data_IF_990324737341
#
_entry.id   IF_990324737341
#
_cell.length_a   1.000
_cell.length_b   1.000
_cell.length_c   1.000
_cell.angle_alpha   90.00
_cell.angle_beta   90.00
_cell.angle_gamma   90.00
#
_symmetry.space_group_name_H-M   'P 1'
#
loop_
_entity.id
_entity.type
_entity.pdbx_description
1 polymer ?
#
# COMPACT_ATOMS: atom_id res chain seq x y z
N UNK A 1 16.72 -47.38 45.39
CA UNK A 1 16.96 -46.74 44.72
C UNK A 1 17.02 -46.65 43.39
N UNK A 2 16.04 -47.02 43.13
CA UNK A 2 15.39 -47.50 41.68
C UNK A 2 14.30 -46.52 41.13
N UNK A 3 14.18 -44.76 41.48
CA UNK A 3 13.10 -44.13 41.08
C UNK A 3 13.59 -43.02 41.01
N UNK A 4 14.78 -42.54 40.39
CA UNK A 4 15.26 -41.00 40.21
C UNK A 4 15.97 -41.00 39.52
N UNK A 5 16.79 -41.79 38.72
CA UNK A 5 17.42 -42.40 37.26
C UNK A 5 16.57 -42.13 36.33
N UNK A 6 14.96 -42.30 36.29
CA UNK A 6 14.33 -42.41 34.94
C UNK A 6 13.42 -41.59 34.49
N UNK A 7 13.46 -40.28 35.65
CA UNK A 7 12.73 -38.95 35.06
C UNK A 7 13.83 -37.81 34.29
N UNK A 8 14.84 -38.32 34.14
CA UNK A 8 16.17 -37.52 33.90
C UNK A 8 16.22 -37.97 31.82
N UNK A 9 15.34 -38.77 31.53
CA UNK A 9 15.19 -38.69 30.77
C UNK A 9 14.05 -38.54 29.66
N UNK A 10 13.52 -37.33 30.29
CA UNK A 10 11.99 -37.09 29.97
C UNK A 10 11.81 -35.12 29.86
N UNK A 11 13.30 -34.76 30.17
CA UNK A 11 13.33 -33.17 29.67
C UNK A 11 14.36 -32.39 29.31
N UNK A 12 15.07 -32.82 28.05
CA UNK A 12 15.83 -32.54 27.37
C UNK A 12 15.97 -32.71 26.31
N UNK A 13 14.55 -33.01 25.68
CA UNK A 13 14.12 -33.30 23.96
C UNK A 13 13.47 -32.03 23.77
N UNK A 14 13.48 -30.98 24.16
CA UNK A 14 12.49 -29.77 23.96
C UNK A 14 13.43 -28.93 23.10
N UNK A 15 14.59 -29.06 22.01
CA UNK A 15 14.75 -27.58 21.60
C UNK A 15 15.32 -28.14 20.39
N UNK A 16 14.57 -29.14 19.20
CA UNK A 16 15.20 -29.00 18.19
C UNK A 16 14.13 -28.63 17.42
N UNK A 17 14.11 -26.86 17.04
CA UNK A 17 13.63 -26.08 16.14
C UNK A 17 12.54 -26.81 15.00
N UNK A 18 11.58 -26.14 15.31
CA UNK A 18 10.95 -26.24 13.89
C UNK A 18 11.47 -25.37 13.02
N UNK A 19 12.40 -25.47 12.44
CA UNK A 19 12.54 -24.36 11.46
C UNK A 19 11.05 -25.12 10.59
N UNK A 20 10.05 -24.70 10.70
CA UNK A 20 9.08 -24.54 9.21
C UNK A 20 9.57 -23.39 8.46
N UNK A 21 10.84 -23.66 7.78
CA UNK A 21 10.86 -22.90 6.43
C UNK A 21 9.64 -23.06 5.65
N UNK A 22 8.68 -21.91 5.99
CA UNK A 22 7.39 -21.31 4.97
C UNK A 22 8.17 -20.57 3.76
N UNK A 23 9.35 -20.96 3.13
CA UNK A 23 9.79 -20.16 2.49
C UNK A 23 8.30 -20.13 0.63
N UNK A 24 7.23 -19.99 1.53
CA UNK A 24 5.79 -19.29 1.33
C UNK A 24 5.73 -17.89 0.84
N UNK A 25 6.40 -17.45 -0.29
CA UNK A 25 7.03 -15.99 -0.78
C UNK A 25 8.12 -15.03 -0.55
N UNK A 26 8.64 -15.64 -0.98
CA UNK A 26 9.91 -14.91 -1.50
C UNK A 26 10.15 -15.08 -3.14
N UNK A 27 9.23 -14.97 -3.59
CA UNK A 27 8.83 -14.54 -5.10
C UNK A 27 9.61 -13.16 -5.15
N UNK A 28 11.02 -13.06 -5.36
CA UNK A 28 11.72 -12.32 -5.93
C UNK A 28 11.18 -11.62 -7.11
N UNK A 29 10.39 -10.85 -6.89
CA UNK A 29 9.87 -9.94 -7.97
C UNK A 29 11.33 -9.28 -8.84
N UNK A 30 12.02 -10.22 -9.76
CA UNK A 30 12.57 -9.85 -10.28
C UNK A 30 12.43 -8.05 -11.28
N UNK A 31 12.12 -6.91 -10.83
CA UNK A 31 11.98 -5.72 -11.70
C UNK A 31 12.10 -6.13 -13.10
N UNK A 32 10.74 -6.34 -13.69
CA UNK A 32 11.02 -6.27 -15.37
C UNK A 32 11.74 -5.27 -15.79
N UNK A 33 12.39 -3.98 -15.64
CA UNK A 33 12.73 -2.88 -16.01
C UNK A 33 13.76 -2.44 -14.75
N UNK A 34 15.29 -1.91 -15.23
CA UNK A 34 16.06 -1.75 -15.04
C UNK A 34 15.65 -0.09 -14.43
N UNK A 35 16.39 0.79 -13.44
CA UNK A 35 16.29 2.14 -13.34
C UNK A 35 16.13 2.85 -14.21
N UNK A 36 17.33 2.63 -15.41
CA UNK A 36 16.96 3.88 -16.25
C UNK A 36 15.80 3.08 -17.19
N UNK A 37 15.32 2.04 -17.45
CA UNK A 37 14.19 1.70 -18.12
C UNK A 37 13.05 1.92 -17.69
N UNK A 38 12.61 2.01 -16.13
CA UNK A 38 12.07 2.76 -15.59
C UNK A 38 11.34 4.48 -15.60
N UNK A 39 12.50 4.82 -15.80
CA UNK A 39 12.53 6.62 -15.59
C UNK A 39 12.09 6.66 -17.22
N UNK A 40 12.67 5.89 -18.47
CA UNK A 40 12.27 6.03 -19.79
C UNK A 40 10.49 6.07 -19.48
N UNK A 41 10.43 4.43 -19.44
CA UNK A 41 8.69 4.27 -19.12
C UNK A 41 8.08 5.67 -18.52
N UNK A 42 8.29 5.71 -17.30
CA UNK A 42 7.19 7.08 -16.38
C UNK A 42 7.53 7.73 -17.83
N UNK A 43 8.97 8.38 -18.28
CA UNK A 43 8.52 9.79 -19.09
C UNK A 43 7.64 9.39 -19.69
N UNK A 44 7.57 8.61 -20.63
CA UNK A 44 7.11 8.20 -21.50
C UNK A 44 5.67 8.34 -21.85
N UNK A 45 5.19 7.40 -20.46
CA UNK A 45 3.92 7.20 -19.81
C UNK A 45 3.00 8.27 -19.33
N UNK A 46 4.12 9.26 -18.98
CA UNK A 46 3.25 10.51 -18.47
C UNK A 46 3.24 11.60 -19.40
N UNK A 47 4.34 11.68 -20.71
CA UNK A 47 3.72 12.54 -22.13
C UNK A 47 2.57 11.57 -22.61
N UNK A 48 2.78 10.04 -23.17
CA UNK A 48 1.56 10.13 -23.67
C UNK A 48 0.19 10.08 -22.80
N UNK A 49 0.03 10.35 -21.35
CA UNK A 49 -1.15 10.54 -20.75
C UNK A 49 -1.35 12.01 -20.79
N UNK A 50 -0.41 13.35 -21.05
CA UNK A 50 -0.55 14.10 -21.24
C UNK A 50 -1.17 14.94 -22.84
N UNK A 51 -0.88 13.59 -24.03
CA UNK A 51 -1.33 13.99 -25.22
C UNK A 51 -2.94 13.51 -24.96
N UNK A 52 -3.28 12.23 -24.30
CA UNK A 52 -4.85 12.24 -24.03
C UNK A 52 -5.34 13.35 -22.67
N UNK A 53 -4.82 13.59 -22.24
CA UNK A 53 -5.44 15.03 -21.15
C UNK A 53 -6.82 15.38 -21.52
N UNK A 54 -7.22 15.84 -22.91
CA UNK A 54 -7.89 16.52 -23.28
C UNK A 54 -9.19 15.97 -23.95
N UNK A 55 -9.43 13.98 -24.14
CA UNK A 55 -9.76 13.52 -24.75
C UNK A 55 -11.20 12.72 -23.72
N UNK A 56 -12.11 12.98 -24.56
CA UNK A 56 -13.53 12.02 -24.10
C UNK A 56 -13.38 11.22 -22.89
N UNK A 57 -12.44 10.01 -23.51
CA UNK A 57 -12.00 8.72 -22.54
C UNK A 57 -11.33 9.38 -21.38
N UNK A 58 -9.95 10.17 -21.16
CA UNK A 58 -9.31 10.27 -20.09
C UNK A 58 -11.10 11.39 -19.13
N UNK A 59 -11.81 12.26 -19.55
CA UNK A 59 -12.11 12.94 -19.07
C UNK A 59 -13.50 11.80 -17.95
N UNK A 60 -13.53 11.08 -18.90
CA UNK A 60 -14.93 10.11 -18.10
C UNK A 60 -13.81 8.94 -17.47
N UNK A 61 -12.87 9.04 -17.73
CA UNK A 61 -11.65 8.82 -16.40
C UNK A 61 -11.96 9.09 -15.04
N UNK A 62 -11.24 10.30 -15.25
CA UNK A 62 -11.33 11.36 -14.40
C UNK A 62 -12.55 10.99 -13.54
N UNK A 63 -13.85 11.72 -14.03
CA UNK A 63 -15.02 11.68 -13.45
C UNK A 63 -15.19 10.41 -12.72
N UNK A 64 -14.93 8.94 -13.51
CA UNK A 64 -15.00 7.54 -12.47
C UNK A 64 -14.06 7.80 -11.51
N UNK A 65 -12.67 8.10 -11.67
CA UNK A 65 -11.32 8.25 -10.33
C UNK A 65 -12.25 9.39 -9.41
N UNK A 66 -12.52 10.42 -9.43
CA UNK A 66 -13.22 10.84 -8.48
C UNK A 66 -14.43 10.18 -7.57
N UNK A 67 -15.82 9.63 -8.82
CA UNK A 67 -16.86 8.79 -7.54
C UNK A 67 -15.64 7.73 -7.02
N UNK A 68 -14.96 7.16 -7.02
CA UNK A 68 -15.10 6.02 -6.37
C UNK A 68 -14.33 6.40 -4.93
N UNK A 69 -13.45 7.58 -4.89
CA UNK A 69 -12.47 8.37 -4.19
C UNK A 69 -13.76 9.05 -2.99
N UNK A 70 -14.50 9.93 -3.49
CA UNK A 70 -15.87 10.36 -2.75
C UNK A 70 -16.51 9.01 -2.36
N UNK A 71 -17.19 7.58 -3.08
CA UNK A 71 -17.61 6.74 -2.11
C UNK A 71 -16.63 6.23 -0.84
N UNK A 72 -15.17 6.39 -1.41
CA UNK A 72 -14.38 5.85 -0.57
C UNK A 72 -14.34 6.42 0.49
N UNK A 73 -14.12 8.00 0.72
CA UNK A 73 -14.39 9.20 1.95
C UNK A 73 -15.44 8.96 2.84
N UNK A 74 -16.77 9.09 2.10
CA UNK A 74 -17.90 8.23 2.39
C UNK A 74 -18.06 7.17 3.40
N UNK A 75 -17.56 6.46 2.39
CA UNK A 75 -17.38 4.92 3.48
C UNK A 75 -16.95 5.05 4.98
N UNK A 76 -15.91 5.80 4.89
CA UNK A 76 -14.95 5.70 5.70
C UNK A 76 -15.44 6.63 7.09
N UNK A 77 -15.79 7.99 6.44
CA UNK A 77 -16.63 8.54 7.44
C UNK A 77 -18.19 8.07 8.34
N UNK A 78 -18.57 7.10 7.45
CA UNK A 78 -19.58 5.73 8.28
C UNK A 78 -19.36 5.13 9.27
N UNK A 79 -18.21 4.43 8.61
CA UNK A 79 -17.15 3.36 9.25
C UNK A 79 -16.84 4.59 10.82
N UNK A 80 -16.30 5.74 10.58
CA UNK A 80 -15.74 6.13 11.49
C UNK A 80 -17.09 6.66 12.79
N UNK A 81 -17.94 6.91 12.01
CA UNK A 81 -19.22 7.23 12.87
C UNK A 81 -19.65 6.01 13.75
N UNK A 82 -19.66 5.16 13.35
CA UNK A 82 -20.16 3.88 13.90
C UNK A 82 -19.46 3.15 14.67
N UNK A 83 -17.93 3.30 14.60
CA UNK A 83 -16.97 2.65 15.33
C UNK A 83 -16.59 3.69 16.56
N UNK A 84 -17.20 3.12 17.91
CA UNK A 84 -16.66 4.10 19.24
C UNK A 84 -15.44 4.43 18.74
N UNK A 85 -14.94 5.86 18.80
CA UNK A 85 -13.64 5.84 18.55
C UNK A 85 -12.92 5.42 19.71
N UNK A 86 -11.72 4.90 18.84
CA UNK A 86 -10.47 4.41 19.28
C UNK A 86 -10.18 6.80 19.17
N UNK A 87 -10.30 7.17 20.14
CA UNK A 87 -9.43 8.76 20.42
C UNK A 87 -8.18 8.31 19.98
N UNK A 88 -7.89 8.74 18.92
CA UNK A 88 -6.41 8.59 18.48
C UNK A 88 -5.93 9.86 18.99
N UNK A 89 -4.53 9.53 19.86
CA UNK A 89 -3.84 10.61 20.53
C UNK A 89 -3.62 11.77 20.05
N UNK A 90 -3.68 12.96 19.74
CA UNK A 90 -3.78 14.34 19.10
C UNK A 90 -2.33 14.83 18.69
N UNK A 91 -1.47 13.71 20.14
CA UNK A 91 -0.02 14.42 19.77
C UNK A 91 0.36 13.50 18.82
N UNK A 92 0.33 12.08 18.97
CA UNK A 92 0.84 11.13 18.13
C UNK A 92 0.06 11.32 16.61
N UNK A 93 -0.85 12.19 16.50
CA UNK A 93 -1.33 12.48 15.14
C UNK A 93 -1.14 13.68 14.41
N UNK A 94 -0.92 14.77 14.83
CA UNK A 94 -0.67 15.90 14.59
C UNK A 94 0.96 15.38 14.70
N UNK A 95 2.04 14.88 15.00
CA UNK A 95 3.49 14.71 14.96
C UNK A 95 3.62 14.13 13.43
N UNK A 96 2.57 13.34 13.10
CA UNK A 96 3.03 12.66 11.72
C UNK A 96 2.94 13.51 10.69
N UNK A 97 4.44 13.91 10.04
CA UNK A 97 4.53 14.51 9.42
C UNK A 97 4.19 13.87 8.02
N UNK A 98 3.74 14.44 7.04
CA UNK A 98 3.67 14.01 5.42
C UNK A 98 4.84 14.30 4.74
N UNK A 99 5.53 14.13 4.13
CA UNK A 99 6.18 14.57 2.58
C UNK A 99 5.53 15.91 1.50
N UNK A 100 4.62 16.67 2.02
CA UNK A 100 3.84 17.77 1.62
C UNK A 100 4.08 18.70 1.80
N UNK A 101 4.36 19.76 0.88
CA UNK A 101 4.13 21.41 1.39
C UNK A 101 2.63 21.98 1.37
N UNK A 102 1.63 20.98 0.94
CA UNK A 102 0.34 21.53 1.11
C UNK A 102 0.12 22.10 2.55
N UNK A 103 -0.20 23.20 2.75
CA UNK A 103 -0.64 23.53 4.46
C UNK A 103 -2.16 23.91 4.37
N UNK A 104 -2.68 24.02 5.50
CA UNK A 104 -3.89 24.48 6.16
C UNK A 104 -5.26 23.68 5.47
N UNK A 105 -4.79 22.21 5.48
CA UNK A 105 -5.44 21.43 4.92
C UNK A 105 -6.86 21.46 6.24
N UNK A 106 -8.23 21.14 5.86
CA UNK A 106 -9.17 20.67 6.63
C UNK A 106 -9.89 19.70 6.37
N UNK A 107 -11.25 19.50 7.26
CA UNK A 107 -12.54 18.43 6.45
C UNK A 107 -13.06 18.59 5.52
N UNK A 108 -13.19 20.76 5.81
CA UNK A 108 -13.77 20.44 4.50
C UNK A 108 -12.66 21.01 3.00
N UNK A 109 -11.76 20.51 2.76
CA UNK A 109 -11.19 20.41 1.76
C UNK A 109 -11.64 19.68 0.69
N UNK A 110 -11.20 20.09 -0.89
CA UNK A 110 -11.96 19.57 -1.89
C UNK A 110 -11.17 18.23 -2.23
N UNK A 111 -11.20 17.37 -2.88
CA UNK A 111 -11.01 16.12 -3.04
C UNK A 111 -9.75 16.70 -4.18
N UNK A 112 -10.48 17.36 -4.79
CA UNK A 112 -9.65 18.44 -5.97
C UNK A 112 -8.03 18.58 -5.79
N UNK A 113 -8.00 19.16 -4.47
CA UNK A 113 -7.04 19.79 -4.09
C UNK A 113 -5.93 18.62 -3.48
N UNK A 114 -6.64 17.58 -2.71
CA UNK A 114 -5.91 16.41 -1.65
C UNK A 114 -5.31 15.52 -2.67
N UNK A 115 -5.50 15.25 -4.55
CA UNK A 115 -5.70 13.87 -4.99
C UNK A 115 -5.37 14.88 -6.33
N UNK A 116 -5.20 15.74 -6.64
CA UNK A 116 -4.91 16.15 -8.00
C UNK A 116 -5.10 15.92 -9.16
N UNK A 117 -5.02 16.22 -10.65
CA UNK A 117 -5.39 16.18 -11.75
C UNK A 117 -3.44 15.33 -12.10
N UNK A 118 -2.28 15.84 -11.75
CA UNK A 118 -1.22 15.00 -11.84
C UNK A 118 -0.79 13.91 -12.22
N UNK A 119 -0.58 13.06 -12.88
CA UNK A 119 -0.22 11.72 -12.84
C UNK A 119 1.26 11.58 -11.62
N UNK A 120 0.69 11.23 -10.50
CA UNK A 120 1.96 11.03 -9.71
C UNK A 120 2.92 9.56 -9.37
N UNK A 121 2.01 8.72 -9.92
CA UNK A 121 2.56 7.48 -10.47
C UNK A 121 2.03 6.46 -11.84
N UNK A 122 2.89 5.92 -12.87
CA UNK A 122 3.13 4.84 -13.50
C UNK A 122 2.57 3.24 -13.30
N UNK A 123 1.63 2.34 -13.39
CA UNK A 123 2.10 1.00 -13.07
C UNK A 123 2.93 0.54 -13.94
N UNK A 124 4.25 0.11 -13.39
CA UNK A 124 4.78 -0.72 -14.35
C UNK A 124 4.15 -2.25 -14.77
N UNK A 125 4.76 -2.64 -15.88
CA UNK A 125 4.17 -3.42 -16.58
C UNK A 125 4.43 -5.29 -15.89
N UNK A 126 3.52 -6.07 -15.41
CA UNK A 126 3.68 -6.97 -14.43
C UNK A 126 4.33 -8.05 -15.45
N UNK A 127 5.35 -8.72 -15.31
CA UNK A 127 5.59 -9.85 -15.93
C UNK A 127 4.38 -11.12 -15.85
N UNK A 128 4.26 -11.47 -17.33
CA UNK A 128 3.32 -12.97 -16.91
C UNK A 128 3.61 -14.51 -16.34
N UNK A 129 4.75 -14.09 -15.58
CA UNK A 129 5.55 -15.76 -15.71
C UNK A 129 4.54 -15.72 -13.96
N UNK A 130 3.76 -16.57 -13.75
CA UNK A 130 2.97 -17.27 -12.83
C UNK A 130 4.51 -18.59 -13.03
N UNK A 131 4.81 -19.55 -11.93
CA UNK A 131 5.24 -20.55 -11.05
C UNK A 131 5.80 -21.17 -12.22
N UNK A 132 4.61 -21.67 -13.23
CA UNK A 132 4.88 -22.60 -13.86
C UNK A 132 4.99 -22.54 -15.23
#
# INVERSE_FOLDING_TARGET
MVKTLSIIVAATITAVTLTNSALAHQMNTRRALSSEQRKLFVANAKHALGDCANTEPMRKLQEHAVTRRTETVESLRRERRQRRQRRLDVDTVVATNHESSLTGVTADTSSSVLFGDEVACVLEPEVTYGPY
#
